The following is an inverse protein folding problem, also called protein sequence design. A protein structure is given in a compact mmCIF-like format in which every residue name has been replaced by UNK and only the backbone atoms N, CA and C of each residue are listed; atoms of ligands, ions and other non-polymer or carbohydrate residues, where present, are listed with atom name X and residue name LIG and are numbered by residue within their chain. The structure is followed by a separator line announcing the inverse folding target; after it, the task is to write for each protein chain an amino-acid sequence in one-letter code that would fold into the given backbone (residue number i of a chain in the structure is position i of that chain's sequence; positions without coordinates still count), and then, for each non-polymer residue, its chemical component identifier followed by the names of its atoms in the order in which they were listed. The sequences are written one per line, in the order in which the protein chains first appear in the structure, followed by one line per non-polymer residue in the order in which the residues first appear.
data_IF_327870399666
#
_entry.id   IF_327870399666
#
_cell.length_a   1.000
_cell.length_b   1.000
_cell.length_c   1.000
_cell.angle_alpha   90.00
_cell.angle_beta   90.00
_cell.angle_gamma   90.00
#
_symmetry.space_group_name_H-M   'P 1'
#
loop_
_entity.id
_entity.type
_entity.pdbx_description
1 polymer ?
#
# COMPACT_ATOMS: atom_id res chain seq x y z
N UNK A 1 -98.83 14.89 -55.78
CA UNK A 1 -98.35 14.98 -54.67
C UNK A 1 -97.59 13.97 -54.28
N UNK A 2 -96.72 13.33 -55.16
CA UNK A 2 -95.64 12.56 -54.95
C UNK A 2 -93.84 13.01 -55.18
N UNK A 3 -93.43 14.51 -55.14
CA UNK A 3 -92.43 15.12 -55.41
C UNK A 3 -91.53 15.46 -54.33
N UNK A 4 -92.64 15.68 -53.16
CA UNK A 4 -92.23 16.44 -52.06
C UNK A 4 -92.51 15.46 -50.87
N UNK A 5 -92.57 13.97 -50.79
CA UNK A 5 -92.38 12.90 -49.97
C UNK A 5 -90.94 12.31 -50.63
N UNK A 6 -90.16 12.62 -51.69
CA UNK A 6 -89.02 12.06 -51.83
C UNK A 6 -87.56 12.91 -51.92
N UNK A 7 -88.10 14.62 -51.44
CA UNK A 7 -87.19 15.50 -51.23
C UNK A 7 -87.52 14.91 -49.57
N UNK A 8 -88.19 14.83 -48.77
CA UNK A 8 -88.10 15.02 -47.52
C UNK A 8 -87.68 13.62 -46.85
N UNK A 9 -87.73 12.41 -47.84
CA UNK A 9 -87.37 11.35 -47.20
C UNK A 9 -85.42 11.57 -47.40
N UNK A 10 -85.08 11.75 -48.33
CA UNK A 10 -83.40 12.37 -48.92
C UNK A 10 -82.70 13.41 -47.54
N UNK A 11 -83.85 14.96 -47.34
CA UNK A 11 -83.31 15.85 -46.37
C UNK A 11 -83.15 14.71 -45.06
N UNK A 12 -84.29 14.57 -44.71
CA UNK A 12 -84.11 13.90 -43.19
C UNK A 12 -82.90 13.16 -43.11
N UNK A 13 -82.85 12.31 -43.32
CA UNK A 13 -81.59 11.86 -42.82
C UNK A 13 -80.40 12.20 -43.07
N UNK A 14 -79.94 13.41 -44.09
CA UNK A 14 -78.89 13.91 -44.10
C UNK A 14 -79.09 14.50 -43.14
N UNK A 15 -79.98 15.50 -42.61
CA UNK A 15 -80.01 16.35 -41.24
C UNK A 15 -79.64 15.54 -40.47
N UNK A 16 -80.63 14.22 -39.89
CA UNK A 16 -79.89 13.17 -38.89
C UNK A 16 -78.49 12.89 -38.91
N UNK A 17 -78.04 12.51 -39.85
CA UNK A 17 -76.44 12.06 -40.14
C UNK A 17 -75.45 13.41 -39.82
N UNK A 18 -75.74 14.54 -40.38
CA UNK A 18 -75.13 15.60 -39.91
C UNK A 18 -75.02 15.55 -38.75
N UNK A 19 -76.32 15.66 -37.56
CA UNK A 19 -76.34 16.05 -36.38
C UNK A 19 -75.78 14.85 -35.43
N UNK A 20 -75.67 13.67 -35.81
CA UNK A 20 -74.91 12.37 -35.19
C UNK A 20 -73.27 12.72 -35.13
N UNK A 21 -72.78 13.17 -36.57
CA UNK A 21 -71.40 13.36 -37.17
C UNK A 21 -71.34 14.46 -35.72
N UNK A 22 -71.60 15.67 -35.66
CA UNK A 22 -71.56 16.81 -35.05
C UNK A 22 -71.54 16.18 -33.51
N UNK A 23 -72.43 15.57 -33.13
CA UNK A 23 -72.06 14.83 -32.01
C UNK A 23 -70.94 13.77 -31.12
N UNK A 24 -70.61 13.34 -32.35
CA UNK A 24 -69.77 12.06 -32.25
C UNK A 24 -68.82 13.11 -32.47
N UNK A 25 -67.97 14.13 -33.24
CA UNK A 25 -67.16 14.98 -33.28
C UNK A 25 -67.10 15.63 -31.55
N UNK A 26 -68.10 16.13 -31.24
CA UNK A 26 -67.98 16.53 -29.67
C UNK A 26 -67.53 15.51 -28.86
N UNK A 27 -67.87 14.69 -28.79
CA UNK A 27 -67.56 13.33 -27.85
C UNK A 27 -66.29 12.93 -28.47
N UNK A 28 -65.73 12.48 -29.37
CA UNK A 28 -64.50 12.61 -29.78
C UNK A 28 -63.26 13.15 -29.35
N UNK A 29 -64.05 15.16 -29.59
CA UNK A 29 -62.78 16.03 -28.89
C UNK A 29 -63.32 15.84 -27.88
N UNK A 30 -64.06 15.69 -27.11
CA UNK A 30 -63.77 15.60 -25.01
C UNK A 30 -63.18 14.98 -24.50
N UNK A 31 -63.08 13.30 -25.26
CA UNK A 31 -62.27 12.34 -24.82
C UNK A 31 -60.69 12.37 -25.53
N UNK A 32 -60.66 13.01 -26.23
CA UNK A 32 -59.11 13.35 -27.20
C UNK A 32 -58.54 14.55 -26.35
N UNK A 33 -59.41 15.27 -25.74
CA UNK A 33 -58.82 16.50 -24.92
C UNK A 33 -58.62 15.79 -23.28
N UNK A 34 -59.30 14.69 -22.83
CA UNK A 34 -59.55 14.11 -21.73
C UNK A 34 -58.45 13.13 -21.36
N UNK A 35 -57.84 12.57 -22.13
CA UNK A 35 -56.55 11.37 -22.93
C UNK A 35 -55.56 12.20 -22.96
N UNK A 36 -55.31 13.88 -23.99
CA UNK A 36 -54.61 14.73 -23.38
C UNK A 36 -54.25 15.27 -21.93
N UNK A 37 -54.92 15.30 -21.13
CA UNK A 37 -54.85 15.94 -20.03
C UNK A 37 -54.43 14.61 -18.92
N UNK A 38 -54.59 13.34 -19.32
CA UNK A 38 -54.77 12.55 -18.53
C UNK A 38 -53.58 11.80 -19.10
N UNK A 39 -52.41 12.03 -20.07
CA UNK A 39 -51.23 11.55 -20.75
C UNK A 39 -50.63 12.23 -19.79
N UNK A 40 -50.89 14.06 -19.86
CA UNK A 40 -49.88 14.78 -19.37
C UNK A 40 -50.22 14.76 -17.49
N UNK A 41 -51.00 14.30 -16.82
CA UNK A 41 -50.81 13.75 -15.33
C UNK A 41 -49.75 12.48 -15.60
N UNK A 42 -49.86 11.26 -16.20
CA UNK A 42 -49.20 10.71 -16.18
C UNK A 42 -47.31 10.77 -16.38
N UNK A 43 -47.36 11.88 -17.33
CA UNK A 43 -45.93 12.56 -17.91
C UNK A 43 -45.42 12.90 -16.65
N UNK A 44 -46.11 13.65 -16.45
CA UNK A 44 -45.40 14.36 -14.64
C UNK A 44 -45.35 13.95 -13.29
N UNK A 45 -46.08 12.96 -13.32
CA UNK A 45 -46.14 11.65 -12.45
C UNK A 45 -44.33 10.77 -12.30
N UNK A 46 -44.19 11.07 -13.98
CA UNK A 46 -43.70 9.24 -14.16
C UNK A 46 -42.07 10.76 -14.14
N UNK A 47 -42.21 11.94 -14.44
CA UNK A 47 -40.80 12.70 -14.19
C UNK A 47 -40.52 12.87 -12.97
N UNK A 48 -41.50 13.34 -12.09
CA UNK A 48 -41.60 13.17 -10.41
C UNK A 48 -40.65 12.07 -10.17
N UNK A 49 -41.16 10.98 -10.07
CA UNK A 49 -40.85 9.16 -9.60
C UNK A 49 -39.18 9.27 -10.50
N UNK A 50 -38.71 9.39 -12.12
CA UNK A 50 -37.65 9.56 -12.37
C UNK A 50 -36.23 10.51 -11.50
N UNK A 51 -36.80 11.87 -11.09
CA UNK A 51 -36.32 12.57 -10.53
C UNK A 51 -36.26 11.98 -9.45
N UNK A 52 -36.74 11.45 -8.49
CA UNK A 52 -36.56 11.09 -7.20
C UNK A 52 -35.63 9.76 -7.04
N UNK A 53 -35.59 8.95 -8.24
CA UNK A 53 -35.21 7.96 -8.56
C UNK A 53 -33.39 8.01 -8.80
N UNK A 54 -33.89 9.28 -9.60
CA UNK A 54 -31.72 9.78 -10.18
C UNK A 54 -31.17 10.45 -9.02
N UNK A 55 -32.08 10.88 -7.90
CA UNK A 55 -31.77 11.76 -6.82
C UNK A 55 -30.96 11.01 -5.70
N UNK A 56 -31.83 9.32 -5.75
CA UNK A 56 -31.57 8.25 -4.79
C UNK A 56 -30.20 7.68 -5.64
N UNK A 57 -30.22 7.38 -6.90
CA UNK A 57 -29.03 6.63 -7.58
C UNK A 57 -27.61 7.40 -7.35
N UNK A 58 -27.87 8.72 -7.64
CA UNK A 58 -26.67 9.69 -7.12
C UNK A 58 -25.95 9.48 -5.66
N UNK A 59 -26.95 9.22 -4.57
CA UNK A 59 -27.07 9.08 -2.71
C UNK A 59 -26.24 7.93 -2.84
N UNK A 60 -26.34 6.71 -3.23
CA UNK A 60 -26.17 5.41 -3.59
C UNK A 60 -24.84 5.89 -4.30
N UNK A 61 -24.33 6.15 -5.52
CA UNK A 61 -23.24 5.75 -6.09
C UNK A 61 -22.09 6.48 -5.48
N UNK A 62 -22.37 7.70 -4.46
CA UNK A 62 -21.63 8.66 -3.69
C UNK A 62 -21.03 7.71 -2.57
N UNK A 63 -22.07 7.23 -2.16
CA UNK A 63 -21.70 6.29 -0.66
C UNK A 63 -20.97 4.97 -1.08
N UNK A 64 -21.10 4.50 -2.22
CA UNK A 64 -20.08 3.13 -2.88
C UNK A 64 -18.89 3.30 -2.77
N UNK A 65 -18.98 4.63 -3.63
CA UNK A 65 -18.06 5.91 -4.05
C UNK A 65 -16.71 6.06 -2.80
N UNK A 66 -17.22 6.40 -1.51
CA UNK A 66 -16.57 6.73 -0.20
C UNK A 66 -16.12 5.20 0.08
N UNK A 67 -16.91 4.25 0.53
CA UNK A 67 -16.55 3.07 0.96
C UNK A 67 -15.68 2.55 -0.20
N UNK A 68 -15.22 2.42 -1.51
CA UNK A 68 -14.50 2.24 -2.16
C UNK A 68 -13.07 2.93 -1.39
N UNK A 69 -13.35 4.01 -1.68
CA UNK A 69 -12.10 5.41 -1.54
C UNK A 69 -11.32 4.76 -0.34
N UNK A 70 -11.92 4.35 0.92
CA UNK A 70 -12.05 3.83 2.08
C UNK A 70 -11.06 2.19 2.32
N UNK A 71 -11.34 1.99 1.45
CA UNK A 71 -11.19 0.76 1.38
C UNK A 71 -9.65 0.79 0.48
N UNK A 72 -9.63 1.44 -0.69
CA UNK A 72 -8.39 1.66 -1.26
C UNK A 72 -7.00 2.47 -0.47
N UNK A 73 -7.28 3.15 0.07
CA UNK A 73 -6.68 3.90 1.40
C UNK A 73 -6.00 2.88 2.36
N UNK A 74 -6.84 1.67 2.66
CA UNK A 74 -6.39 0.60 3.83
C UNK A 74 -5.50 -0.15 3.15
N UNK A 75 -5.65 -0.97 1.72
CA UNK A 75 -4.82 -1.53 1.14
C UNK A 75 -3.53 -0.81 0.72
N UNK A 76 -3.39 0.68 0.54
CA UNK A 76 -2.25 1.14 -0.11
C UNK A 76 -1.48 1.33 1.49
N UNK A 77 -1.81 0.98 2.56
CA UNK A 77 -1.55 1.50 3.57
C UNK A 77 -0.84 0.25 4.53
N UNK A 78 -1.72 -0.89 4.11
CA UNK A 78 -0.89 -2.20 4.21
C UNK A 78 0.00 -2.14 3.07
N UNK A 79 0.33 -2.24 1.91
CA UNK A 79 1.02 -2.74 0.83
C UNK A 79 2.23 -1.97 1.22
N UNK A 80 2.23 0.03 1.75
CA UNK A 80 3.57 0.42 2.16
C UNK A 80 3.73 -0.40 3.12
N UNK A 81 3.11 -1.07 4.84
CA UNK A 81 3.87 -1.88 5.50
C UNK A 81 4.54 -2.98 4.58
N UNK A 82 4.12 -3.43 4.40
CA UNK A 82 4.81 -4.79 3.60
C UNK A 82 6.16 -4.54 2.66
N UNK A 83 5.81 -3.40 1.81
CA UNK A 83 7.26 -2.78 1.16
C UNK A 83 8.29 -2.81 2.01
N UNK A 84 7.92 -2.06 3.38
CA UNK A 84 9.08 -1.45 4.32
C UNK A 84 9.41 -2.90 5.07
N UNK A 85 8.56 -3.86 5.33
CA UNK A 85 8.79 -5.35 6.28
C UNK A 85 10.02 -5.78 4.25
N UNK A 86 9.38 -6.21 3.79
CA UNK A 86 10.44 -7.17 2.89
C UNK A 86 11.77 -6.23 2.45
N UNK A 87 11.77 -4.85 2.22
CA UNK A 87 12.95 -3.92 1.72
C UNK A 87 13.89 -4.48 3.02
N UNK A 88 13.69 -4.40 4.55
CA UNK A 88 13.89 -4.83 5.45
C UNK A 88 14.95 -6.08 5.74
N UNK A 89 13.96 -7.30 5.67
CA UNK A 89 14.34 -8.77 5.23
C UNK A 89 15.14 -8.59 4.09
N UNK A 90 14.93 -7.94 3.00
CA UNK A 90 15.86 -8.57 2.00
C UNK A 90 17.53 -7.69 2.59
N UNK A 91 17.66 -6.92 2.72
CA UNK A 91 18.89 -6.21 3.56
C UNK A 91 19.53 -7.18 4.61
N UNK A 92 18.69 -7.75 5.61
CA UNK A 92 19.05 -8.50 6.41
C UNK A 92 20.05 -9.71 5.93
N UNK A 93 19.16 -10.46 5.16
CA UNK A 93 19.44 -11.45 4.28
C UNK A 93 20.70 -11.35 2.86
N UNK A 94 21.11 -10.40 2.57
CA UNK A 94 22.23 -9.76 2.12
C UNK A 94 23.15 -9.31 2.84
N UNK A 95 23.18 -9.01 4.42
CA UNK A 95 24.10 -9.20 5.62
C UNK A 95 24.66 -10.44 5.84
N UNK A 96 23.54 -11.40 5.56
CA UNK A 96 23.96 -12.76 6.10
C UNK A 96 24.82 -13.74 4.71
N UNK A 97 24.47 -13.29 3.72
CA UNK A 97 25.28 -13.59 2.81
C UNK A 97 26.38 -12.83 2.67
N UNK A 98 26.73 -11.72 2.81
CA UNK A 98 27.91 -11.28 3.00
C UNK A 98 29.10 -11.30 3.88
N UNK A 99 28.20 -11.65 5.14
CA UNK A 99 28.96 -12.83 6.61
C UNK A 99 29.45 -13.91 6.48
N UNK A 100 28.51 -14.80 5.31
CA UNK A 100 29.01 -16.45 5.05
C UNK A 100 30.22 -15.69 4.11
N UNK A 101 30.19 -15.00 3.31
CA UNK A 101 31.67 -14.65 2.29
C UNK A 101 32.61 -14.40 2.92
N UNK A 102 32.35 -13.68 4.08
CA UNK A 102 33.60 -12.91 4.90
C UNK A 102 34.30 -14.18 5.89
N UNK A 103 33.23 -14.44 6.52
CA UNK A 103 33.92 -15.64 7.42
C UNK A 103 34.44 -17.34 6.54
N UNK A 104 34.02 -17.20 5.29
CA UNK A 104 34.90 -18.43 4.01
C UNK A 104 36.39 -17.93 3.77
N UNK A 105 36.45 -16.64 3.44
CA UNK A 105 37.72 -15.82 3.42
C UNK A 105 38.52 -16.26 4.73
N UNK A 106 38.32 -15.62 6.01
CA UNK A 106 38.69 -15.70 7.43
C UNK A 106 38.89 -17.38 7.21
N UNK A 107 38.18 -18.35 7.25
CA UNK A 107 38.10 -19.71 7.44
C UNK A 107 39.68 -20.06 6.08
N UNK A 108 39.91 -19.58 4.82
CA UNK A 108 40.72 -20.10 3.53
C UNK A 108 42.04 -19.05 4.05
N UNK A 109 42.29 -18.13 4.89
CA UNK A 109 43.39 -17.56 5.47
C UNK A 109 44.10 -18.80 6.31
N UNK A 110 42.74 -19.26 7.62
CA UNK A 110 43.26 -20.19 8.53
C UNK A 110 43.91 -21.44 8.15
N UNK A 111 43.25 -22.05 7.13
CA UNK A 111 43.91 -23.14 6.56
C UNK A 111 45.26 -22.69 5.87
N UNK A 112 45.08 -22.07 4.56
CA UNK A 112 46.24 -21.74 3.94
C UNK A 112 47.27 -20.79 4.43
N UNK A 113 47.09 -20.11 5.26
CA UNK A 113 47.98 -19.13 5.74
C UNK A 113 48.74 -19.44 6.53
N UNK A 114 50.30 -20.34 6.24
CA UNK A 114 51.21 -20.69 6.94
C UNK A 114 52.07 -19.78 6.56
N UNK A 115 52.30 -18.77 7.47
CA UNK A 115 53.39 -17.87 7.65
C UNK A 115 55.07 -18.37 7.29
N UNK A 116 56.33 -17.86 6.81
CA UNK A 116 57.55 -18.76 6.63
C UNK A 116 58.10 -18.42 7.97
N UNK A 117 58.95 -19.79 7.75
CA UNK A 117 59.26 -19.98 9.20
C UNK A 117 60.56 -19.44 10.25
N UNK A 118 60.79 -18.31 9.37
CA UNK A 118 61.91 -17.10 10.14
C UNK A 118 60.95 -16.01 10.19
N UNK A 119 59.92 -15.97 10.31
CA UNK A 119 58.56 -14.77 10.59
C UNK A 119 59.30 -15.04 12.06
N UNK A 120 59.45 -13.43 12.74
CA UNK A 120 59.42 -13.42 14.52
C UNK A 120 57.91 -14.11 15.28
N UNK A 121 57.74 -13.99 16.39
CA UNK A 121 57.02 -14.92 16.79
C UNK A 121 55.76 -13.88 17.25
N UNK A 122 56.12 -12.54 17.66
CA UNK A 122 55.17 -11.69 17.72
C UNK A 122 54.29 -11.53 16.94
N UNK A 123 55.19 -11.06 15.39
CA UNK A 123 53.85 -11.30 13.85
C UNK A 123 53.29 -12.55 14.12
N UNK A 124 53.20 -13.70 14.17
CA UNK A 124 52.44 -14.80 14.14
C UNK A 124 51.61 -14.81 15.08
N UNK A 125 51.54 -14.40 16.37
CA UNK A 125 50.74 -14.27 17.76
C UNK A 125 49.64 -13.14 17.23
N UNK A 126 50.29 -11.96 16.34
CA UNK A 126 49.49 -10.67 16.25
C UNK A 126 48.41 -11.67 14.59
N UNK A 127 48.89 -11.71 14.04
CA UNK A 127 48.00 -13.02 12.76
C UNK A 127 47.32 -13.68 13.33
N UNK A 128 47.50 -14.75 14.67
CA UNK A 128 46.44 -15.08 15.13
C UNK A 128 45.48 -14.69 15.68
N UNK A 129 45.93 -13.51 16.57
CA UNK A 129 44.65 -13.00 17.85
C UNK A 129 44.20 -12.56 16.45
N UNK A 130 44.42 -11.47 15.32
CA UNK A 130 43.16 -10.71 14.60
C UNK A 130 42.26 -11.93 14.01
N UNK A 131 42.82 -12.57 13.35
CA UNK A 131 42.49 -13.83 12.64
C UNK A 131 40.98 -14.35 13.84
N UNK A 132 41.46 -14.73 14.87
CA UNK A 132 41.03 -15.35 16.08
C UNK A 132 39.37 -14.37 15.96
N UNK A 133 39.90 -13.24 17.05
CA UNK A 133 39.14 -11.91 16.85
C UNK A 133 38.17 -12.08 15.71
N UNK A 134 38.49 -11.68 14.69
CA UNK A 134 37.80 -11.63 13.25
C UNK A 134 36.66 -12.99 13.44
N UNK A 135 36.80 -13.59 13.15
CA UNK A 135 36.11 -15.60 13.23
C UNK A 135 34.62 -14.90 14.69
N UNK A 136 35.28 -14.03 15.82
CA UNK A 136 34.30 -14.37 16.84
C UNK A 136 33.33 -13.18 16.50
N UNK A 137 33.92 -11.93 16.09
CA UNK A 137 32.92 -10.87 15.39
C UNK A 137 32.27 -11.04 14.37
N UNK A 138 32.64 -11.88 13.30
CA UNK A 138 31.56 -12.44 12.14
C UNK A 138 30.71 -13.18 12.60
N UNK A 139 31.01 -14.35 13.29
CA UNK A 139 30.16 -15.22 13.92
C UNK A 139 28.92 -14.78 14.59
N UNK A 140 29.38 -14.21 15.58
CA UNK A 140 28.70 -12.74 16.18
C UNK A 140 27.46 -11.94 15.49
N UNK A 141 27.97 -11.44 14.53
CA UNK A 141 27.49 -10.65 13.35
C UNK A 141 26.31 -11.67 12.87
N UNK A 142 26.99 -13.20 12.43
CA UNK A 142 25.31 -13.92 11.91
C UNK A 142 25.08 -14.39 12.93
N UNK A 143 24.99 -14.62 14.35
CA UNK A 143 24.29 -14.82 15.24
C UNK A 143 22.86 -13.81 15.68
N UNK A 144 23.49 -12.26 15.49
CA UNK A 144 22.24 -11.77 15.53
C UNK A 144 21.72 -11.37 14.34
N UNK A 145 21.87 -11.38 13.38
CA UNK A 145 21.30 -11.62 11.99
C UNK A 145 19.80 -12.51 11.97
N UNK A 146 20.32 -13.75 12.33
CA UNK A 146 19.40 -14.91 12.56
C UNK A 146 18.15 -14.08 13.68
N UNK A 147 19.26 -13.90 14.73
CA UNK A 147 17.98 -13.28 16.00
C UNK A 147 17.16 -12.27 15.37
N UNK A 148 17.61 -11.19 14.68
CA UNK A 148 16.91 -10.05 13.99
C UNK A 148 15.85 -11.12 12.73
N UNK A 149 16.38 -11.59 12.23
CA UNK A 149 15.32 -12.32 11.36
C UNK A 149 14.20 -12.97 11.64
N UNK A 150 14.49 -13.59 13.17
CA UNK A 150 13.28 -14.30 13.67
C UNK A 150 12.17 -13.27 14.56
N UNK A 151 12.69 -11.91 14.69
CA UNK A 151 12.20 -10.77 16.00
C UNK A 151 11.72 -10.39 14.42
N UNK A 152 11.88 -9.98 13.17
CA UNK A 152 11.18 -9.51 11.93
C UNK A 152 10.26 -10.45 11.32
N UNK A 153 10.07 -11.96 11.50
CA UNK A 153 9.17 -13.26 11.49
C UNK A 153 7.97 -12.58 12.19
N UNK A 154 8.07 -12.57 13.10
CA UNK A 154 7.23 -12.03 14.45
C UNK A 154 6.08 -10.79 14.45
N UNK A 155 6.35 -10.20 13.37
CA UNK A 155 5.61 -8.78 13.27
C UNK A 155 4.44 -9.29 12.23
N UNK A 156 3.14 -8.90 12.79
CA UNK A 156 2.36 -9.65 12.15
C UNK A 156 1.37 -8.48 10.92
N UNK A 157 1.70 -8.12 9.65
CA UNK A 157 0.98 -7.39 8.73
C UNK A 157 -0.56 -7.14 8.58
N UNK A 158 -1.23 -8.49 8.84
CA UNK A 158 -2.90 -8.45 9.48
C UNK A 158 -3.16 -8.21 10.34
N UNK A 159 -2.80 -7.81 11.38
CA UNK A 159 -3.18 -7.60 12.73
C UNK A 159 -2.34 -6.21 13.43
N UNK A 160 -3.54 -5.02 13.61
CA UNK A 160 -2.59 -4.12 14.09
C UNK A 160 -2.78 -4.10 15.18
N UNK A 161 -3.97 -4.87 15.39
CA UNK A 161 -3.99 -3.76 17.28
C UNK A 161 -3.11 -5.36 18.07
N UNK A 162 -2.00 -5.94 17.69
CA UNK A 162 -1.95 -6.91 18.29
C UNK A 162 -0.41 -6.16 19.76
N UNK A 163 -0.58 -6.77 20.92
CA UNK A 163 0.22 -6.19 21.51
C UNK A 163 1.60 -6.73 21.95
N UNK A 164 2.14 -6.60 21.97
CA UNK A 164 3.77 -7.01 21.57
C UNK A 164 4.23 -7.31 22.91
N UNK A 165 5.39 -7.94 23.45
CA UNK A 165 5.98 -8.32 24.66
C UNK A 165 6.16 -7.00 25.08
N UNK A 166 6.86 -5.93 24.78
CA UNK A 166 7.42 -4.52 25.20
C UNK A 166 6.05 -4.05 25.28
N UNK A 167 4.57 -4.38 25.73
CA UNK A 167 3.32 -3.79 26.21
C UNK A 167 2.67 -3.06 25.16
N UNK A 168 3.30 -2.02 24.53
CA UNK A 168 2.98 -1.61 23.29
C UNK A 168 2.48 -1.87 21.99
N UNK A 169 1.07 -1.10 21.56
CA UNK A 169 0.87 -1.41 20.18
C UNK A 169 1.49 -0.57 19.11
N UNK A 170 2.04 -1.34 18.04
CA UNK A 170 2.81 -0.50 17.46
C UNK A 170 1.99 -0.67 16.11
N UNK A 171 1.69 0.46 15.25
CA UNK A 171 0.37 0.81 14.06
C UNK A 171 1.56 0.55 12.79
N UNK A 172 2.57 1.12 13.32
CA UNK A 172 3.54 1.61 12.03
C UNK A 172 4.88 0.21 12.09
N UNK A 173 5.07 -0.20 11.07
CA UNK A 173 6.81 -1.18 10.98
C UNK A 173 7.63 -0.45 11.49
N UNK A 174 7.85 1.10 11.16
CA UNK A 174 9.02 1.78 11.68
C UNK A 174 9.00 1.61 13.26
N UNK A 175 8.25 1.76 14.24
CA UNK A 175 8.08 1.70 15.50
C UNK A 175 8.24 0.84 16.13
N UNK A 176 7.89 -0.40 15.57
CA UNK A 176 7.77 -1.65 15.80
C UNK A 176 9.48 -2.29 15.73
N UNK A 177 10.11 -1.51 14.17
CA UNK A 177 11.16 -1.94 14.06
C UNK A 177 12.49 -1.12 15.36
N UNK A 178 11.87 0.16 15.10
CA UNK A 178 13.03 1.04 16.36
C UNK A 178 12.85 0.64 17.91
N UNK A 179 11.71 0.07 17.72
CA UNK A 179 11.49 -0.55 19.41
C UNK A 179 12.34 -2.28 19.56
N UNK A 180 11.93 -3.05 18.97
CA UNK A 180 12.93 -4.37 19.10
C UNK A 180 13.62 -4.81 18.50
N UNK A 181 13.90 -4.31 16.90
CA UNK A 181 15.17 -4.62 16.14
C UNK A 181 16.24 -3.62 16.11
N UNK A 182 16.21 -2.40 16.11
CA UNK A 182 17.11 -1.49 16.07
C UNK A 182 18.58 -1.88 16.66
N UNK A 183 18.63 -2.01 17.89
CA UNK A 183 19.66 -2.18 18.70
C UNK A 183 20.46 -3.37 18.54
N UNK A 184 19.51 -4.69 18.29
CA UNK A 184 20.50 -5.80 17.43
C UNK A 184 20.67 -5.80 16.00
N UNK A 185 20.08 -4.62 15.10
CA UNK A 185 20.73 -5.04 13.93
C UNK A 185 21.93 -3.50 14.25
N UNK A 186 21.95 -2.92 15.14
CA UNK A 186 22.72 -1.93 14.91
C UNK A 186 24.64 -2.63 15.53
N UNK A 187 23.93 -3.96 16.50
CA UNK A 187 24.91 -4.70 17.28
C UNK A 187 25.62 -5.88 15.76
N UNK A 188 24.68 -6.31 15.02
CA UNK A 188 25.26 -6.85 14.08
C UNK A 188 25.88 -6.32 13.10
N UNK A 189 25.15 -4.68 12.20
CA UNK A 189 26.23 -4.23 11.31
C UNK A 189 27.77 -3.79 12.36
N UNK A 190 27.79 -3.49 13.17
CA UNK A 190 29.08 -2.86 13.97
C UNK A 190 29.79 -4.36 14.39
N UNK A 191 29.44 -5.35 14.36
CA UNK A 191 30.07 -7.06 14.32
C UNK A 191 30.59 -6.98 13.08
N UNK A 192 29.87 -7.24 12.20
CA UNK A 192 29.83 -7.23 10.91
C UNK A 192 31.08 -5.99 10.43
N UNK A 193 30.75 -5.23 10.23
CA UNK A 193 32.50 -4.04 9.69
C UNK A 193 33.58 -4.50 10.48
N UNK A 194 33.60 -4.45 12.06
CA UNK A 194 34.44 -4.73 12.70
C UNK A 194 35.42 -6.06 12.16
N UNK A 195 34.35 -7.61 12.52
CA UNK A 195 35.04 -8.01 11.44
C UNK A 195 35.34 -8.46 10.25
N UNK A 196 35.07 -7.73 9.44
CA UNK A 196 35.44 -7.37 8.07
C UNK A 196 36.57 -6.98 8.42
N UNK A 197 37.02 -5.79 8.87
CA UNK A 197 38.42 -5.17 8.77
C UNK A 197 39.22 -5.46 9.35
N UNK A 198 38.90 -6.25 10.69
CA UNK A 198 39.97 -7.48 11.48
C UNK A 198 40.75 -8.41 10.17
N UNK A 199 39.62 -9.16 9.56
CA UNK A 199 40.01 -9.96 8.78
C UNK A 199 40.93 -9.52 7.84
N UNK A 200 40.59 -8.33 6.96
CA UNK A 200 41.28 -7.27 5.86
C UNK A 200 42.75 -7.15 6.52
N UNK A 201 42.88 -6.67 7.88
CA UNK A 201 44.20 -6.50 8.70
C UNK A 201 44.89 -7.97 8.57
N UNK A 202 43.89 -8.84 9.13
CA UNK A 202 44.94 -10.19 9.85
C UNK A 202 45.65 -10.56 8.32
N UNK A 203 44.98 -10.33 7.13
CA UNK A 203 45.37 -10.61 5.38
C UNK A 203 46.27 -9.84 4.99
N UNK A 204 46.66 -8.49 5.24
CA UNK A 204 47.78 -7.45 5.25
C UNK A 204 49.03 -7.89 6.27
N UNK A 205 48.62 -8.64 7.53
CA UNK A 205 49.34 -8.94 8.29
C UNK A 205 50.52 -10.23 7.49
N UNK A 206 49.50 -11.33 7.09
CA UNK A 206 49.92 -12.27 6.40
C UNK A 206 50.71 -11.80 5.20
N UNK A 207 50.29 -11.16 4.09
CA UNK A 207 51.08 -10.55 3.02
C UNK A 207 52.19 -9.86 2.65
N UNK A 208 52.28 -9.49 4.42
CA UNK A 208 53.45 -8.46 4.80
C UNK A 208 55.13 -9.39 5.09
N UNK A 209 54.14 -10.19 6.18
CA UNK A 209 55.07 -11.94 6.62
C UNK A 209 55.53 -12.53 5.02
N UNK A 210 54.51 -12.68 4.29
CA UNK A 210 55.06 -13.37 3.14
C UNK A 210 56.22 -12.13 2.18
N UNK A 211 55.96 -11.50 1.73
CA UNK A 211 56.81 -10.59 0.90
C UNK A 211 57.89 -9.88 1.69
N UNK A 212 58.02 -9.79 3.42
CA UNK A 212 59.19 -9.34 3.59
C UNK A 212 60.43 -10.63 4.09
N UNK A 213 59.63 -11.33 4.69
CA UNK A 213 60.58 -12.70 4.86
C UNK A 213 60.63 -13.77 3.99
N UNK A 214 59.65 -14.17 3.02
CA UNK A 214 60.14 -15.13 1.64
C UNK A 214 60.63 -14.52 0.87
N UNK A 215 60.03 -13.56 0.28
CA UNK A 215 60.93 -12.77 -1.12
C UNK A 215 61.98 -11.32 -0.97
N UNK A 216 62.28 -11.54 0.17
CA UNK A 216 63.08 -10.44 0.29
C UNK A 216 62.51 -9.12 0.36
N UNK A 217 61.61 -8.89 -0.12
CA UNK A 217 61.43 -7.23 -0.82
C UNK A 217 60.37 -6.39 0.31
N UNK A 218 60.69 -5.28 0.79
CA UNK A 218 60.54 -4.78 1.64
C UNK A 218 59.18 -4.09 1.31
N UNK A 219 59.66 -3.06 0.28
CA UNK A 219 58.95 -2.42 -0.77
C UNK A 219 57.54 -2.80 -1.12
N UNK A 220 57.51 -3.85 -1.62
CA UNK A 220 56.31 -4.89 -1.86
C UNK A 220 55.59 -5.10 -0.76
N UNK A 221 55.94 -5.27 0.35
CA UNK A 221 55.53 -5.34 1.68
C UNK A 221 54.83 -4.30 1.88
N UNK A 222 55.18 -3.41 2.50
CA UNK A 222 54.75 -1.75 2.98
C UNK A 222 53.60 -1.37 1.84
N UNK A 223 53.87 -1.13 0.62
CA UNK A 223 52.51 -1.16 -0.54
C UNK A 223 51.50 -1.87 -0.04
N UNK A 224 51.64 -2.99 -0.09
CA UNK A 224 49.93 -4.24 0.29
C UNK A 224 49.61 -3.80 1.45
N UNK A 225 50.35 -3.45 2.55
CA UNK A 225 49.52 -3.38 3.91
C UNK A 225 49.00 -1.93 3.61
N UNK A 226 49.81 -0.68 3.11
CA UNK A 226 48.96 0.34 3.32
C UNK A 226 47.51 0.43 1.89
N UNK A 227 48.15 -0.58 0.59
CA UNK A 227 46.55 -0.72 0.15
C UNK A 227 45.54 -1.14 0.94
N UNK A 228 45.68 -2.52 1.25
CA UNK A 228 45.09 -3.03 2.22
C UNK A 228 44.22 -2.21 3.47
N UNK A 229 45.12 -1.06 4.31
CA UNK A 229 44.72 -0.11 5.20
C UNK A 229 43.64 0.57 4.47
N UNK A 230 43.99 1.04 3.45
CA UNK A 230 42.74 1.94 2.61
C UNK A 230 42.36 1.53 2.66
N UNK A 231 41.56 -0.01 1.70
CA UNK A 231 40.62 -0.62 1.72
C UNK A 231 39.66 -1.11 2.64
N UNK A 232 40.65 -0.98 3.88
CA UNK A 232 39.59 -1.72 5.11
C UNK A 232 38.80 -0.23 5.57
N UNK A 233 39.71 0.27 5.51
CA UNK A 233 39.33 2.00 6.30
C UNK A 233 38.10 2.66 4.62
N UNK A 234 37.84 2.73 4.18
CA UNK A 234 36.99 2.99 3.12
C UNK A 234 35.60 2.22 3.65
N UNK A 235 35.59 0.57 2.97
CA UNK A 235 33.88 0.53 3.75
C UNK A 235 33.69 0.72 5.30
N UNK A 236 34.62 0.91 6.39
CA UNK A 236 34.64 0.98 7.69
C UNK A 236 33.75 2.75 7.47
N UNK A 237 34.20 3.76 6.88
CA UNK A 237 33.81 4.66 7.32
C UNK A 237 32.79 4.43 6.62
N UNK A 238 32.44 4.58 5.18
CA UNK A 238 31.22 4.46 4.54
C UNK A 238 30.06 3.72 4.83
N UNK A 239 30.24 2.31 5.97
CA UNK A 239 29.65 1.86 6.45
C UNK A 239 28.87 2.59 7.69
N UNK A 240 29.88 3.17 8.29
CA UNK A 240 29.53 4.07 9.74
C UNK A 240 28.81 5.17 9.05
N UNK A 241 28.93 5.81 8.05
CA UNK A 241 28.73 7.06 7.65
C UNK A 241 26.63 6.64 7.31
N UNK A 242 27.19 5.91 6.34
CA UNK A 242 25.77 5.10 6.08
C UNK A 242 24.65 4.71 6.85
N UNK A 243 25.39 3.92 7.83
CA UNK A 243 24.35 3.47 9.15
C UNK A 243 24.01 5.35 10.04
N UNK A 244 24.81 6.13 10.27
CA UNK A 244 24.04 7.36 10.46
C UNK A 244 22.90 8.30 9.70
N UNK A 245 23.15 7.67 8.38
CA UNK A 245 22.54 8.54 7.28
C UNK A 245 21.07 7.81 6.74
N UNK A 246 21.28 6.63 7.51
CA UNK A 246 19.47 5.85 7.30
C UNK A 246 19.26 6.43 8.56
N UNK A 247 19.50 6.32 9.78
CA UNK A 247 18.82 7.48 10.87
C UNK A 247 17.97 8.45 10.61
N UNK A 248 18.93 9.09 9.72
CA UNK A 248 18.22 10.91 9.83
C UNK A 248 17.44 10.27 8.29
N UNK A 249 17.42 9.50 7.33
CA UNK A 249 16.47 9.71 6.28
C UNK A 249 14.98 8.80 6.81
N UNK A 250 15.34 7.91 7.93
CA UNK A 250 13.82 7.70 8.39
C UNK A 250 13.57 8.59 9.52
N UNK A 251 13.67 9.66 10.23
CA UNK A 251 13.63 10.22 10.78
C UNK A 251 12.96 11.21 10.02
N UNK A 252 13.49 11.84 9.07
CA UNK A 252 12.83 12.64 8.04
C UNK A 252 11.63 12.50 7.33
N UNK A 253 11.71 11.10 6.94
CA UNK A 253 10.46 10.35 6.39
C UNK A 253 9.62 10.68 7.02
N UNK A 254 9.66 10.01 8.68
CA UNK A 254 8.58 10.05 9.19
C UNK A 254 7.93 11.59 9.69
N UNK A 255 8.82 12.43 9.88
CA UNK A 255 8.26 14.19 10.41
C UNK A 255 7.65 14.40 8.83
N UNK A 256 8.14 14.19 7.54
CA UNK A 256 7.26 14.25 6.46
C UNK A 256 5.92 14.19 6.16
N UNK A 257 5.80 12.59 6.98
CA UNK A 257 4.26 12.14 6.50
C UNK A 257 3.42 12.86 7.36
N UNK A 258 3.83 13.13 9.11
CA UNK A 258 2.88 13.65 9.80
C UNK A 258 2.85 14.53 9.41
N UNK A 259 3.91 15.80 9.06
CA UNK A 259 3.11 17.87 8.26
C UNK A 259 1.89 16.98 6.81
N UNK A 260 2.35 15.84 6.12
CA UNK A 260 1.67 15.80 4.91
C UNK A 260 0.02 15.59 5.64
N UNK A 261 -0.01 14.28 6.50
CA UNK A 261 -1.17 14.03 6.91
C UNK A 261 -1.93 15.46 7.71
N UNK A 262 -0.92 16.07 8.82
CA UNK A 262 -1.80 17.38 9.25
C UNK A 262 -2.10 18.62 7.94
N UNK A 263 -1.38 19.12 7.22
CA UNK A 263 -1.51 19.63 6.22
C UNK A 263 -3.06 18.71 5.34
N UNK A 264 -3.14 17.80 5.02
CA UNK A 264 -4.20 17.04 4.54
C UNK A 264 -5.74 17.37 5.45
N UNK A 265 -5.64 17.42 7.13
CA UNK A 265 -6.72 17.45 7.60
C UNK A 265 -6.71 18.64 7.86
N UNK A 266 -6.20 20.02 7.96
CA UNK A 266 -6.46 21.02 7.41
C UNK A 266 -6.90 21.62 6.50
N UNK A 267 -6.54 21.30 4.99
CA UNK A 267 -7.54 21.39 3.71
C UNK A 267 -8.92 20.59 3.78
N UNK A 268 -8.53 19.16 4.44
CA UNK A 268 -10.26 19.22 4.66
C UNK A 268 -10.84 19.44 5.74
N UNK A 269 -10.46 20.25 6.75
CA UNK A 269 -11.60 20.74 7.64
C UNK A 269 -12.05 22.08 6.92
N UNK A 270 -11.05 23.35 5.97
CA UNK A 270 -11.46 24.13 5.60
C UNK A 270 -12.22 24.32 4.46
N UNK A 271 -12.23 22.56 3.45
CA UNK A 271 -13.52 22.66 2.67
C UNK A 271 -14.28 21.87 3.51
N UNK A 272 -14.63 21.57 4.64
CA UNK A 272 -16.02 21.45 5.41
C UNK A 272 -16.43 22.35 5.85
N UNK A 273 -15.75 23.97 6.19
CA UNK A 273 -15.91 25.12 6.81
C UNK A 273 -16.57 25.44 5.43
N UNK A 274 -16.12 25.67 4.24
CA UNK A 274 -16.86 26.06 3.07
C UNK A 274 -17.99 25.57 2.35
N UNK A 275 -17.91 24.31 2.68
CA UNK A 275 -19.26 23.58 2.74
C UNK A 275 -20.65 23.79 3.74
N UNK A 276 -19.74 23.85 5.18
CA UNK A 276 -20.89 24.41 6.04
C UNK A 276 -21.65 25.83 5.79
N UNK A 277 -20.12 26.71 5.63
CA UNK A 277 -20.99 28.47 5.58
C UNK A 277 -22.00 28.53 4.27
N UNK A 278 -22.42 27.26 3.69
CA UNK A 278 -23.68 27.62 2.60
C UNK A 278 -24.80 26.84 3.00
N UNK A 279 -25.24 26.60 4.20
CA UNK A 279 -26.28 26.07 4.75
C UNK A 279 -27.08 27.11 5.07
N UNK A 280 -27.70 27.88 4.14
CA UNK A 280 -29.64 28.86 4.09
C UNK A 280 -29.11 29.91 4.56
N UNK A 281 -29.30 30.54 3.67
CA UNK A 281 -29.87 31.68 3.15
C UNK A 281 -30.92 31.18 2.19
N UNK A 282 -32.28 31.32 2.67
CA UNK A 282 -33.04 30.35 1.95
C UNK A 282 -33.41 31.36 0.44
N UNK A 283 -33.82 30.89 -0.50
CA UNK A 283 -34.10 31.47 -1.90
C UNK A 283 -35.06 32.78 -1.79
N UNK A 284 -34.97 33.59 -2.28
CA UNK A 284 -35.47 34.91 -2.25
C UNK A 284 -36.60 35.03 -3.54
N UNK A 285 -37.93 34.57 -3.42
CA UNK A 285 -38.44 34.45 -4.58
C UNK A 285 -38.77 35.59 -4.95
N UNK A 286 -38.11 35.96 -6.23
CA UNK A 286 -38.83 37.45 -6.98
C UNK A 286 -38.14 36.88 -8.61
N UNK A 287 -38.98 36.50 -9.08
CA UNK A 287 -39.40 35.92 -10.03
C UNK A 287 -38.97 36.69 -11.28
N UNK A 288 -38.52 36.49 -12.67
CA UNK A 288 -38.69 36.84 -14.01
C UNK A 288 -38.82 35.88 -14.86
N UNK A 289 -39.48 35.62 -15.87
CA UNK A 289 -40.14 35.23 -16.83
C UNK A 289 -38.68 35.24 -17.92
N UNK A 290 -38.81 34.06 -18.96
CA UNK A 290 -39.06 34.36 -20.42
C UNK A 290 -37.76 34.06 -21.58
N UNK A 291 -37.87 32.76 -22.27
CA UNK A 291 -37.36 32.78 -23.33
C UNK A 291 -35.42 32.28 -23.43
N UNK A 292 -35.11 31.03 -24.57
CA UNK A 292 -35.97 30.76 -25.47
C UNK A 292 -35.80 28.90 -25.81
N UNK A 293 -36.30 28.44 -26.75
CA UNK A 293 -36.12 27.25 -27.43
C UNK A 293 -35.14 27.32 -28.59
N UNK A 294 -34.44 26.36 -28.61
CA UNK A 294 -33.60 25.85 -30.02
C UNK A 294 -34.02 24.65 -30.12
N UNK A 295 -33.98 23.95 -30.96
CA UNK A 295 -34.73 22.35 -31.44
C UNK A 295 -33.04 21.69 -31.63
N UNK A 296 -32.59 20.53 -31.88
CA UNK A 296 -32.22 19.63 -32.77
C UNK A 296 -32.24 18.18 -32.49
N UNK A 297 -32.89 17.64 -32.61
CA UNK A 297 -32.83 16.73 -34.07
C UNK A 297 -31.86 15.50 -33.45
N UNK A 298 -32.93 14.09 -32.61
CA UNK A 298 -32.81 13.15 -33.63
C UNK A 298 -31.68 12.41 -34.00
N UNK A 299 -32.01 11.03 -33.44
CA UNK A 299 -30.71 9.88 -33.97
C UNK A 299 -30.75 8.71 -32.94
N UNK A 300 -31.45 7.89 -33.07
CA UNK A 300 -30.94 6.67 -33.10
C UNK A 300 -30.59 5.43 -31.88
N UNK A 301 -31.28 4.55 -31.23
CA UNK A 301 -31.72 3.25 -31.81
C UNK A 301 -31.58 2.53 -30.38
N UNK A 302 -32.42 1.63 -30.44
CA UNK A 302 -33.05 0.60 -29.34
C UNK A 302 -31.76 -0.08 -29.27
N UNK A 303 -31.21 -1.12 -28.43
CA UNK A 303 -31.47 -2.18 -27.97
C UNK A 303 -31.75 -2.56 -26.47
N UNK A 304 -32.57 -3.69 -25.97
CA UNK A 304 -32.97 -3.94 -24.86
C UNK A 304 -31.79 -5.22 -24.28
N UNK A 305 -31.27 -4.64 -22.81
CA UNK A 305 -30.01 -5.63 -23.16
C UNK A 305 -31.30 -6.97 -21.69
N UNK A 306 -30.94 -7.69 -22.11
CA UNK A 306 -31.50 -9.10 -21.72
C UNK A 306 -30.61 -9.41 -20.33
N UNK A 307 -31.74 -10.06 -19.12
CA UNK A 307 -31.45 -10.08 -18.01
C UNK A 307 -29.85 -11.43 -17.89
N UNK A 308 -29.07 -10.99 -17.45
CA UNK A 308 -28.16 -12.71 -17.53
C UNK A 308 -28.92 -13.33 -16.05
N UNK A 309 -28.68 -14.32 -16.50
CA UNK A 309 -29.34 -15.52 -15.26
C UNK A 309 -27.87 -15.55 -14.00
N UNK A 310 -28.75 -15.09 -12.68
CA UNK A 310 -28.33 -15.85 -11.13
C UNK A 310 -27.66 -17.31 -11.52
N UNK A 311 -26.15 -17.38 -11.72
CA UNK A 311 -25.74 -18.97 -11.24
C UNK A 311 -25.38 -19.05 -9.84
N UNK A 312 -25.80 -19.77 -9.64
CA UNK A 312 -26.17 -20.09 -7.84
C UNK A 312 -24.84 -21.24 -7.93
N UNK A 313 -23.34 -20.43 -7.60
CA UNK A 313 -22.33 -21.62 -7.16
C UNK A 313 -22.55 -21.60 -5.65
N UNK A 314 -21.68 -23.33 -5.48
CA UNK A 314 -22.23 -23.81 -4.07
C UNK A 314 -21.27 -23.55 -3.07
N UNK A 315 -21.74 -23.20 -2.11
CA UNK A 315 -21.19 -23.80 -1.01
C UNK A 315 -19.64 -23.88 -1.02
N UNK A 316 -18.85 -23.14 -0.67
CA UNK A 316 -16.82 -22.96 -0.47
C UNK A 316 -17.54 -22.85 0.82
N UNK A 317 -16.83 -23.90 1.79
CA UNK A 317 -17.04 -24.56 3.56
C UNK A 317 -15.52 -23.52 3.54
N UNK A 318 -16.63 -22.08 4.70
CA UNK A 318 -15.06 -22.40 5.49
C UNK A 318 -14.91 -23.39 6.22
N UNK A 319 -13.73 -23.89 5.78
CA UNK A 319 -12.19 -24.51 6.05
C UNK A 319 -11.61 -23.35 7.11
N UNK A 320 -11.96 -23.53 8.17
CA UNK A 320 -10.98 -23.57 9.44
C UNK A 320 -9.75 -24.32 9.32
N UNK A 321 -8.97 -23.78 8.13
CA UNK A 321 -7.41 -24.46 8.54
C UNK A 321 -6.58 -23.48 9.65
N UNK A 322 -6.54 -24.04 10.79
CA UNK A 322 -5.52 -24.21 11.09
C UNK A 322 -4.59 -22.54 11.91
N UNK A 323 -4.92 -22.00 12.98
CA UNK A 323 -4.51 -22.54 14.18
C UNK A 323 -2.82 -23.35 14.58
N UNK A 324 -1.80 -22.78 13.56
CA UNK A 324 -0.03 -23.46 13.72
C UNK A 324 0.14 -21.74 14.03
N UNK A 325 0.09 -21.65 15.18
CA UNK A 325 1.26 -20.29 15.98
C UNK A 325 0.73 -20.61 17.58
N UNK A 326 0.64 -21.71 18.06
CA UNK A 326 1.13 -21.88 19.52
C UNK A 326 2.06 -21.63 19.94
N UNK A 327 2.08 -20.62 20.55
CA UNK A 327 3.59 -20.48 21.58
C UNK A 327 3.83 -21.51 22.60
N UNK A 328 4.44 -22.49 22.38
CA UNK A 328 5.02 -23.34 23.27
C UNK A 328 6.11 -21.99 24.09
N UNK A 329 5.04 -21.62 25.23
CA UNK A 329 6.09 -21.20 26.24
C UNK A 329 7.12 -22.06 26.77
N UNK A 330 8.38 -22.73 26.21
CA UNK A 330 9.36 -23.02 26.83
C UNK A 330 9.25 -22.34 28.50
N UNK A 331 8.93 -23.08 29.71
CA UNK A 331 8.62 -21.97 30.97
C UNK A 331 10.48 -21.91 31.65
N UNK A 332 10.40 -20.97 32.54
CA UNK A 332 11.49 -20.37 33.21
C UNK A 332 11.66 -21.87 34.52
N UNK A 333 12.26 -22.63 34.55
CA UNK A 333 12.82 -23.41 35.69
C UNK A 333 14.14 -23.45 35.69
N UNK A 334 15.21 -22.03 36.23
CA UNK A 334 15.97 -22.88 37.11
C UNK A 334 16.43 -21.91 38.58
N UNK A 335 15.81 -21.87 39.24
CA UNK A 335 16.52 -21.81 40.78
C UNK A 335 16.23 -23.28 41.63
N UNK A 336 17.36 -23.71 41.79
CA UNK A 336 17.40 -24.43 42.44
C UNK A 336 19.04 -24.00 43.75
N UNK A 337 18.95 -23.58 44.94
CA UNK A 337 19.44 -23.27 46.14
C UNK A 337 20.92 -23.13 46.03
#
# INVERSE_FOLDING_TARGET
MELITTAATTVLPLWQQKRQHDESLRISNSLHKEAIDLNQKFHKEEMEQNELLFSKDCALERELHYGQMSHDFDIARKEGVRDAWSQQSQLIQTLMIVDTLMFSSAYALLVQGDPPSNSPVWLLRLYAAMLGLSMMLLFSSVWCSLKLQTRLSHYNIHRQDVVYVCGKQHRYFSDYFSCHCKAVAKIAFVCFYLGTATTLSSAAVYAFAMMHYQFSNLAAGIIFVCFSAVAALVPFFAGLVGSWRSHQVVRAGDDQELDEAHTRAEIAMAEARQRGGEVASPPSESGTVVTSMTASEVGQGSQPSTPSPMRGGPDQGTRNEETWYSCNDDEPMEDRN
#
